data_IF_626301027665
#
_entry.id   IF_626301027665
#
_cell.length_a   1.000
_cell.length_b   1.000
_cell.length_c   1.000
_cell.angle_alpha   90.00
_cell.angle_beta   90.00
_cell.angle_gamma   90.00
#
_symmetry.space_group_name_H-M   'P 1'
#
loop_
_entity.id
_entity.type
_entity.pdbx_description
1 polymer ?
#
# COMPACT_ATOMS: atom_id res chain seq x y z
N UNK A 1 -12.27 10.05 -0.16
CA UNK A 1 -10.61 9.41 -0.19
C UNK A 1 -10.27 8.31 0.99
N UNK A 2 -9.84 7.49 0.70
CA UNK A 2 -9.13 6.56 2.10
C UNK A 2 -7.67 6.98 2.18
N UNK A 3 -7.32 7.21 3.15
CA UNK A 3 -5.66 7.55 3.18
C UNK A 3 -5.17 6.63 4.46
N UNK A 4 -4.12 6.05 4.65
CA UNK A 4 -3.54 5.34 5.65
C UNK A 4 -2.04 6.10 5.79
N UNK A 5 -1.27 6.35 6.53
CA UNK A 5 -0.11 6.74 7.13
C UNK A 5 0.36 5.48 8.20
N UNK A 6 1.33 4.65 7.62
CA UNK A 6 1.87 3.56 8.47
C UNK A 6 3.73 3.66 8.70
N UNK A 7 3.83 3.58 10.15
CA UNK A 7 4.94 3.19 10.47
C UNK A 7 5.79 2.42 9.62
N UNK A 8 7.05 2.29 9.50
CA UNK A 8 8.00 1.19 8.75
C UNK A 8 7.52 0.15 10.26
N UNK A 9 7.58 -1.64 9.88
CA UNK A 9 7.61 -2.32 11.14
C UNK A 9 9.03 -2.69 10.71
N UNK A 10 9.25 -2.64 12.26
CA UNK A 10 10.91 -3.17 12.77
C UNK A 10 11.47 -4.47 13.27
N UNK A 11 9.82 -5.39 13.02
CA UNK A 11 10.12 -7.08 13.19
C UNK A 11 10.62 -7.80 12.49
N UNK A 12 11.43 -8.65 12.63
CA UNK A 12 12.69 -9.90 11.55
C UNK A 12 13.36 -9.10 10.92
N UNK A 13 14.22 -9.45 9.95
CA UNK A 13 15.17 -9.03 8.46
C UNK A 13 14.69 -7.80 8.24
N UNK A 14 13.76 -6.83 8.04
CA UNK A 14 12.95 -5.69 7.67
C UNK A 14 13.53 -4.45 8.03
N UNK A 15 14.56 -4.44 9.60
CA UNK A 15 14.62 -4.10 10.38
C UNK A 15 15.08 -2.22 10.14
N UNK A 16 15.35 -1.93 9.26
CA UNK A 16 16.40 -0.92 8.89
C UNK A 16 16.64 -0.47 7.43
N UNK A 17 15.91 -1.24 6.05
CA UNK A 17 16.31 -0.81 5.05
C UNK A 17 15.05 -0.32 4.26
N UNK A 18 14.46 -0.03 3.30
CA UNK A 18 13.60 0.47 2.48
C UNK A 18 13.48 -0.42 1.18
N UNK A 19 14.20 -1.80 1.14
CA UNK A 19 14.50 -2.75 0.03
C UNK A 19 13.24 -3.28 -0.03
N UNK A 20 13.00 -3.97 0.77
CA UNK A 20 12.06 -5.05 0.87
C UNK A 20 10.41 -4.34 0.69
N UNK A 21 9.84 -2.96 1.40
CA UNK A 21 9.05 -2.50 0.89
C UNK A 21 8.92 -1.59 -0.92
N UNK A 22 10.23 -1.26 -1.36
CA UNK A 22 10.40 -1.14 -2.26
C UNK A 22 10.17 -2.26 -3.35
N UNK A 23 10.70 -3.30 -2.93
CA UNK A 23 10.25 -4.41 -3.48
C UNK A 23 9.26 -5.23 -4.38
N UNK A 24 8.46 -4.86 -2.80
CA UNK A 24 6.88 -5.30 -2.89
C UNK A 24 6.04 -4.06 -3.89
N UNK A 25 6.42 -2.54 -4.07
CA UNK A 25 6.05 -1.79 -4.98
C UNK A 25 6.70 -2.04 -6.11
N UNK A 26 7.68 -2.67 -6.50
CA UNK A 26 8.30 -3.33 -8.02
C UNK A 26 7.39 -4.59 -8.85
N UNK A 27 6.13 -5.07 -7.69
CA UNK A 27 5.18 -6.40 -8.28
C UNK A 27 4.39 -5.82 -9.81
N UNK A 28 4.15 -4.83 -9.74
CA UNK A 28 3.54 -4.38 -10.94
C UNK A 28 4.42 -4.42 -12.65
N UNK A 29 5.83 -4.03 -12.08
CA UNK A 29 6.81 -3.99 -13.05
C UNK A 29 6.98 -5.49 -13.77
N UNK A 30 6.98 -6.34 -12.39
CA UNK A 30 7.70 -8.00 -13.00
C UNK A 30 6.88 -8.40 -14.47
N UNK A 31 7.72 -8.85 -15.56
CA UNK A 31 7.59 -9.16 -16.53
C UNK A 31 7.56 -8.25 -17.51
N UNK A 32 7.47 -7.42 -17.48
CA UNK A 32 6.86 -5.88 -18.14
C UNK A 32 8.51 -5.15 -19.00
N UNK A 33 8.55 -5.16 -20.31
CA UNK A 33 10.01 -4.40 -20.71
C UNK A 33 9.99 -3.18 -20.03
N UNK A 34 11.20 -2.44 -20.55
CA UNK A 34 11.33 -0.76 -20.09
C UNK A 34 10.71 0.20 -20.15
N UNK A 35 10.10 -0.22 -21.54
CA UNK A 35 9.34 1.50 -21.67
C UNK A 35 7.58 1.27 -21.46
N UNK A 36 7.56 0.52 -20.64
CA UNK A 36 5.86 -0.15 -19.52
C UNK A 36 6.25 -0.40 -18.19
N UNK A 37 7.36 0.10 -17.81
CA UNK A 37 7.95 0.24 -16.49
C UNK A 37 6.76 1.46 -15.99
N UNK A 38 6.39 1.60 -14.96
CA UNK A 38 6.20 2.57 -13.85
C UNK A 38 7.16 2.99 -13.04
N UNK A 39 7.78 4.11 -13.78
CA UNK A 39 8.57 4.87 -12.45
C UNK A 39 8.54 5.35 -11.12
N UNK A 40 9.48 5.41 -9.74
CA UNK A 40 9.06 6.40 -8.75
C UNK A 40 8.87 7.64 -9.29
N UNK A 41 8.27 8.64 -8.71
CA UNK A 41 8.39 9.77 -8.71
C UNK A 41 8.32 10.47 -7.58
N UNK A 42 8.72 11.70 -7.41
CA UNK A 42 8.70 12.87 -6.35
C UNK A 42 8.22 13.96 -6.48
N UNK A 43 8.35 14.98 -5.72
CA UNK A 43 7.77 16.18 -6.18
C UNK A 43 7.99 17.17 -7.24
N UNK A 44 9.30 16.85 -8.04
CA UNK A 44 10.05 17.40 -8.58
C UNK A 44 10.24 16.61 -10.10
N UNK A 45 10.43 15.28 -10.14
CA UNK A 45 11.15 14.20 -11.54
C UNK A 45 10.24 13.09 -10.97
N UNK A 46 10.04 12.51 -12.52
CA UNK A 46 8.88 11.29 -12.73
C UNK A 46 9.56 10.13 -12.83
N UNK A 47 11.10 9.80 -12.30
CA UNK A 47 11.87 8.70 -13.52
C UNK A 47 12.71 8.39 -12.31
N UNK A 48 12.52 7.97 -11.51
CA UNK A 48 13.50 7.44 -10.40
C UNK A 48 13.65 5.93 -10.11
N UNK A 49 14.61 5.57 -10.63
CA UNK A 49 14.71 4.12 -10.17
C UNK A 49 14.64 3.24 -8.43
N UNK A 50 14.39 2.39 -8.37
CA UNK A 50 13.80 1.34 -7.54
C UNK A 50 15.35 1.36 -6.24
N UNK A 51 16.58 1.16 -7.32
CA UNK A 51 17.66 1.14 -6.45
C UNK A 51 17.75 3.14 -5.96
N UNK A 52 17.37 3.84 -6.69
CA UNK A 52 17.59 5.02 -6.13
C UNK A 52 16.82 5.43 -5.13
N UNK A 53 15.68 4.76 -5.01
CA UNK A 53 15.07 5.10 -3.67
C UNK A 53 15.19 4.63 -2.59
N UNK A 54 15.96 3.34 -2.63
CA UNK A 54 16.41 2.55 -1.41
C UNK A 54 17.05 2.87 -0.93
N UNK A 55 18.44 3.67 -1.86
CA UNK A 55 19.44 4.13 -1.56
C UNK A 55 19.56 5.61 -0.75
N UNK A 56 18.73 6.84 -1.38
CA UNK A 56 18.13 8.07 -0.78
C UNK A 56 17.64 7.96 0.43
N UNK A 57 16.56 6.94 0.83
CA UNK A 57 15.66 6.46 2.11
C UNK A 57 16.80 6.30 3.46
N UNK A 58 17.62 4.91 2.50
CA UNK A 58 18.66 4.36 3.74
C UNK A 58 19.23 5.09 4.19
N UNK A 59 19.87 6.12 3.39
CA UNK A 59 21.36 7.38 3.20
C UNK A 59 20.29 7.93 4.65
N UNK A 60 19.13 8.49 4.42
CA UNK A 60 18.06 9.32 5.35
C UNK A 60 17.96 9.30 6.77
N UNK A 61 19.11 8.08 7.89
CA UNK A 61 18.66 8.29 8.57
C UNK A 61 19.28 8.66 9.98
N UNK A 62 20.28 9.69 9.56
CA UNK A 62 21.33 10.34 10.81
C UNK A 62 20.27 10.88 12.03
N UNK A 63 21.17 9.89 12.94
CA UNK A 63 20.49 10.12 14.16
C UNK A 63 19.59 9.19 14.68
N UNK A 64 18.93 8.46 13.84
CA UNK A 64 17.64 7.84 13.99
C UNK A 64 18.47 6.31 14.72
N UNK A 65 18.07 5.81 16.24
CA UNK A 65 18.39 4.41 16.73
C UNK A 65 17.79 3.13 15.90
N UNK A 66 18.28 2.20 16.03
CA UNK A 66 17.76 0.77 15.33
C UNK A 66 16.34 0.63 15.91
N UNK A 67 16.15 0.86 16.76
CA UNK A 67 14.15 1.06 17.42
C UNK A 67 13.10 1.77 16.88
N UNK A 68 14.29 2.74 15.80
CA UNK A 68 13.20 3.83 15.36
C UNK A 68 12.80 3.83 13.86
N UNK A 69 11.49 3.75 13.07
CA UNK A 69 11.33 4.14 12.15
C UNK A 69 12.24 4.53 11.32
N UNK A 70 12.33 4.21 9.89
CA UNK A 70 13.24 5.05 8.80
C UNK A 70 12.32 5.90 8.28
N UNK A 71 11.20 5.15 7.48
CA UNK A 71 10.44 5.93 6.67
C UNK A 71 8.89 5.71 7.32
N UNK A 72 7.85 5.84 6.81
CA UNK A 72 6.47 5.97 6.75
C UNK A 72 5.97 5.42 5.42
N UNK A 73 5.54 4.47 5.13
CA UNK A 73 4.13 4.57 4.11
C UNK A 73 2.97 5.17 4.35
N UNK A 74 2.76 5.74 3.09
CA UNK A 74 1.25 6.75 3.20
C UNK A 74 0.74 5.93 1.54
N UNK A 75 -0.91 5.75 2.28
CA UNK A 75 -1.58 5.27 0.35
C UNK A 75 -2.58 6.26 0.18
N UNK A 76 -2.35 6.53 -0.96
CA UNK A 76 -3.94 7.29 -1.48
C UNK A 76 -4.52 6.28 -1.87
N UNK A 77 -6.31 5.79 -1.54
CA UNK A 77 -7.18 4.95 -2.39
C UNK A 77 -7.98 5.96 -2.73
N UNK A 78 -8.05 6.51 -3.71
CA UNK A 78 -9.35 7.01 -4.18
C UNK A 78 -10.10 5.91 -4.55
N UNK A 79 -11.50 6.38 -4.31
CA UNK A 79 -12.78 5.76 -4.82
C UNK A 79 -13.13 6.08 -6.31
N UNK A 80 -13.98 5.10 -7.00
CA UNK A 80 -14.31 4.85 -7.93
C UNK A 80 -14.61 6.42 -8.87
N UNK A 81 -15.16 6.71 -7.99
CA UNK A 81 -15.85 8.51 -7.81
C UNK A 81 -15.22 9.56 -8.32
N UNK A 82 -13.93 9.14 -7.33
CA UNK A 82 -12.67 10.25 -7.32
C UNK A 82 -11.76 9.75 -8.39
N UNK A 83 -11.53 8.97 -8.65
CA UNK A 83 -10.46 8.35 -9.73
C UNK A 83 -10.84 8.63 -10.87
N UNK A 84 -12.65 8.74 -11.43
CA UNK A 84 -13.32 9.66 -12.25
C UNK A 84 -13.11 11.14 -12.20
N UNK A 85 -12.82 11.88 -10.97
CA UNK A 85 -13.05 12.95 -11.33
C UNK A 85 -11.29 13.72 -11.16
N UNK A 86 -10.23 12.65 -10.72
CA UNK A 86 -8.87 12.68 -11.31
C UNK A 86 -9.01 12.54 -12.22
N UNK A 87 -9.24 11.91 -13.37
CA UNK A 87 -9.27 11.08 -14.83
C UNK A 87 -8.86 10.13 -15.11
N UNK A 88 -8.12 9.33 -13.78
CA UNK A 88 -7.39 7.87 -13.88
C UNK A 88 -6.35 7.91 -15.02
N UNK A 89 -5.32 9.01 -15.73
CA UNK A 89 -4.49 9.03 -16.42
C UNK A 89 -2.99 8.91 -15.10
N UNK A 90 -1.89 8.60 -15.42
CA UNK A 90 -1.35 8.42 -14.76
C UNK A 90 -0.56 9.75 -14.63
N UNK A 91 -0.61 10.91 -15.35
CA UNK A 91 -0.06 12.10 -14.91
C UNK A 91 -0.81 12.80 -14.07
N UNK A 92 -1.94 12.86 -13.78
CA UNK A 92 -3.12 13.41 -13.35
C UNK A 92 -3.10 12.37 -11.69
N UNK A 93 -2.99 11.64 -11.60
CA UNK A 93 -2.54 10.66 -10.40
C UNK A 93 -1.21 11.27 -9.91
N UNK A 94 0.01 11.44 -10.54
CA UNK A 94 1.02 12.09 -10.01
C UNK A 94 0.85 13.84 -9.51
N UNK A 95 -0.08 14.34 -10.25
CA UNK A 95 -0.49 15.60 -10.23
C UNK A 95 -0.78 15.66 -9.08
N UNK A 96 -1.80 14.97 -9.03
CA UNK A 96 -3.05 14.91 -7.66
C UNK A 96 -2.19 14.32 -5.97
N UNK A 97 -1.35 13.61 -6.37
CA UNK A 97 -0.14 12.78 -5.33
C UNK A 97 0.68 14.47 -4.55
N UNK A 98 0.95 15.34 -6.22
CA UNK A 98 1.77 16.76 -5.08
C UNK A 98 1.06 17.37 -4.37
N UNK A 99 0.04 17.59 -4.96
CA UNK A 99 -0.70 18.33 -4.28
C UNK A 99 -1.57 17.61 -2.85
N UNK A 100 -1.58 16.60 -3.33
CA UNK A 100 -1.78 15.81 -1.65
C UNK A 100 -0.33 15.68 -0.53
N UNK A 101 0.60 16.16 -0.80
CA UNK A 101 2.05 15.81 0.01
C UNK A 101 2.22 17.27 -0.37
N UNK A 102 1.56 18.31 -0.63
CA UNK A 102 2.16 19.47 0.23
C UNK A 102 1.06 20.04 0.99
N UNK A 103 -0.03 19.59 1.34
CA UNK A 103 -1.23 19.21 2.47
C UNK A 103 -0.52 18.18 3.47
N UNK A 104 0.35 16.86 3.06
CA UNK A 104 0.85 16.47 4.30
C UNK A 104 2.12 17.03 5.15
N UNK A 105 2.41 18.33 3.83
CA UNK A 105 4.11 18.45 4.54
C UNK A 105 3.24 19.94 5.65
N UNK A 106 2.37 20.63 5.51
CA UNK A 106 1.46 21.64 6.15
C UNK A 106 1.19 21.39 7.25
N UNK A 107 0.39 19.87 7.42
CA UNK A 107 0.16 18.99 8.57
C UNK A 107 0.95 18.97 9.89
N UNK A 108 2.64 19.03 9.73
CA UNK A 108 3.25 19.36 10.84
C UNK A 108 3.12 20.71 11.04
N UNK A 109 2.96 20.38 12.59
CA UNK A 109 2.79 21.79 13.76
C UNK A 109 4.54 21.70 13.93
N UNK A 110 5.25 21.93 12.96
CA UNK A 110 6.57 22.00 13.43
C UNK A 110 7.31 23.22 12.52
N UNK A 111 8.57 23.94 12.84
CA UNK A 111 9.18 25.06 12.18
C UNK A 111 10.61 24.16 11.84
N UNK A 112 11.19 24.61 10.80
CA UNK A 112 12.75 24.14 10.35
C UNK A 112 13.18 25.16 10.14
N UNK A 113 14.92 25.73 10.91
CA UNK A 113 15.38 27.30 10.90
C UNK A 113 14.27 28.65 10.51
N UNK A 114 13.60 28.44 11.38
CA UNK A 114 12.26 29.26 11.63
C UNK A 114 11.05 29.42 10.50
N UNK A 115 11.18 28.58 9.62
CA UNK A 115 10.10 28.57 8.65
C UNK A 115 9.12 27.16 8.82
N UNK A 116 7.91 27.26 8.68
CA UNK A 116 7.15 26.55 8.91
C UNK A 116 7.42 24.96 7.48
N UNK A 117 7.76 24.06 8.29
CA UNK A 117 7.63 22.57 7.53
C UNK A 117 7.19 22.92 5.67
N UNK A 118 7.18 22.67 4.99
CA UNK A 118 7.18 22.81 3.11
C UNK A 118 7.49 21.82 2.82
N UNK A 119 7.11 21.26 1.57
CA UNK A 119 7.04 20.31 0.76
C UNK A 119 8.42 20.23 0.40
N UNK A 120 9.30 20.86 0.17
CA UNK A 120 10.88 20.37 -0.27
C UNK A 120 11.57 20.34 0.68
N UNK A 121 10.89 20.24 1.90
CA UNK A 121 11.86 19.56 3.40
C UNK A 121 11.22 18.21 3.56
N UNK A 122 10.04 17.51 2.54
CA UNK A 122 9.75 16.41 2.71
C UNK A 122 10.52 15.29 2.01
N UNK A 123 11.40 14.34 2.39
CA UNK A 123 11.96 13.52 1.58
C UNK A 123 11.20 11.94 1.16
N UNK A 124 10.38 12.19 -0.18
CA UNK A 124 9.58 11.07 -0.04
C UNK A 124 9.41 10.52 -2.03
N UNK A 125 9.15 9.61 -1.84
CA UNK A 125 8.72 8.73 -3.37
C UNK A 125 7.70 8.36 -3.65
N UNK A 126 6.96 8.36 -4.46
CA UNK A 126 5.40 7.80 -4.60
C UNK A 126 5.71 6.95 -6.08
N UNK A 127 5.03 5.91 -5.97
CA UNK A 127 4.52 5.31 -7.52
C UNK A 127 3.05 4.79 -7.23
N UNK A 128 2.48 4.78 -8.77
CA UNK A 128 1.30 4.46 -8.89
C UNK A 128 1.04 3.09 -9.13
N UNK A 129 0.30 2.50 -8.76
CA UNK A 129 -0.54 1.15 -8.75
C UNK A 129 -1.55 1.15 -9.56
N UNK A 130 -2.12 0.06 -10.78
CA UNK A 130 -2.97 -0.05 -11.29
C UNK A 130 -4.17 -0.99 -11.01
N UNK A 131 -3.75 -1.73 -10.06
CA UNK A 131 -4.49 -3.01 -9.95
C UNK A 131 -4.70 -3.43 -8.57
N UNK A 132 -5.87 -4.18 -7.72
CA UNK A 132 -6.19 -4.38 -6.61
C UNK A 132 -6.63 -5.48 -6.44
N UNK A 133 -6.36 -6.21 -5.75
CA UNK A 133 -6.98 -8.03 -5.67
C UNK A 133 -7.95 -7.80 -4.45
N UNK A 134 -8.36 -8.78 -4.79
CA UNK A 134 -9.60 -9.03 -3.35
C UNK A 134 -8.79 -9.68 -2.19
N UNK A 135 -8.75 -9.20 -1.12
CA UNK A 135 -8.29 -9.67 0.14
C UNK A 135 -9.41 -10.61 1.27
N UNK A 136 -8.53 -11.45 1.53
CA UNK A 136 -9.59 -12.49 2.28
C UNK A 136 -10.48 -11.84 3.59
N UNK A 137 -10.27 -10.38 4.03
CA UNK A 137 -10.94 -9.76 4.79
C UNK A 137 -12.01 -8.86 3.87
N UNK A 138 -12.06 -8.46 2.39
CA UNK A 138 -13.26 -8.16 1.77
C UNK A 138 -14.33 -8.92 1.85
N UNK A 139 -15.28 -8.30 2.07
CA UNK A 139 -17.21 -8.32 2.26
C UNK A 139 -16.96 -9.44 1.24
N UNK A 140 -16.95 -9.17 0.03
CA UNK A 140 -17.28 -10.73 -1.13
C UNK A 140 -16.67 -11.67 -0.69
N UNK A 141 -15.53 -11.41 -0.14
CA UNK A 141 -14.90 -13.37 0.18
C UNK A 141 -15.18 -13.93 1.36
N UNK A 142 -15.89 -12.98 2.28
CA UNK A 142 -16.64 -13.46 3.79
C UNK A 142 -17.85 -13.74 3.28
N UNK A 143 -18.38 -13.43 2.39
CA UNK A 143 -19.72 -13.77 2.41
C UNK A 143 -19.78 -15.07 1.19
N UNK A 144 -18.82 -15.15 0.48
CA UNK A 144 -18.28 -15.82 -0.20
C UNK A 144 -18.17 -17.36 0.44
N UNK A 145 -17.46 -17.41 1.96
CA UNK A 145 -16.77 -18.44 2.62
C UNK A 145 -17.59 -19.57 2.92
N UNK A 146 -19.03 -19.98 3.19
CA UNK A 146 -19.59 -20.87 3.43
C UNK A 146 -19.53 -21.68 1.68
N UNK A 147 -19.65 -21.43 0.79
CA UNK A 147 -19.66 -22.05 -0.58
C UNK A 147 -18.40 -22.29 -0.53
N UNK A 148 -17.23 -21.86 -0.21
CA UNK A 148 -15.69 -21.77 -0.57
C UNK A 148 -15.65 -23.22 0.50
N UNK A 149 -16.18 -23.47 1.36
CA UNK A 149 -15.88 -24.66 2.45
C UNK A 149 -16.43 -25.66 2.17
N UNK A 150 -17.73 -25.95 1.57
CA UNK A 150 -18.53 -26.96 1.31
C UNK A 150 -18.15 -27.19 -0.35
N UNK A 151 -17.09 -26.71 -1.11
CA UNK A 151 -16.56 -27.10 -2.38
C UNK A 151 -15.39 -27.55 -2.53
N UNK A 152 -14.45 -26.88 -0.99
CA UNK A 152 -13.52 -27.65 -0.19
C UNK A 152 -13.59 -29.14 -0.03
N UNK A 153 -14.31 -29.25 0.56
CA UNK A 153 -15.04 -30.61 1.27
C UNK A 153 -15.45 -31.87 0.11
N UNK A 154 -15.79 -31.26 -0.77
CA UNK A 154 -16.48 -31.94 -2.12
C UNK A 154 -14.96 -32.09 -2.54
N UNK A 155 -14.11 -31.10 -3.00
CA UNK A 155 -13.27 -31.84 -3.65
C UNK A 155 -11.73 -32.62 -3.12
N UNK A 156 -12.17 -32.23 -1.26
CA UNK A 156 -11.32 -33.48 -0.57
C UNK A 156 -11.70 -35.16 -0.85
N UNK A 157 -13.46 -34.62 -0.89
CA UNK A 157 -13.91 -36.53 -1.00
C UNK A 157 -13.33 -36.96 -2.27
N UNK A 158 -13.55 -35.96 -3.31
CA UNK A 158 -12.95 -36.47 -4.66
C UNK A 158 -11.89 -37.13 -4.84
N UNK A 159 -10.51 -36.58 -4.19
CA UNK A 159 -9.22 -36.98 -3.77
C UNK A 159 -9.20 -38.57 -3.13
N UNK A 160 -10.03 -38.48 -2.28
CA UNK A 160 -9.95 -39.67 -1.77
C UNK A 160 -10.39 -40.94 -2.18
N UNK A 161 -11.85 -40.49 -3.52
CA UNK A 161 -12.52 -41.60 -3.82
C UNK A 161 -11.06 -41.93 -5.33
N UNK A 162 -10.22 -40.69 -5.51
CA UNK A 162 -9.33 -40.86 -6.66
C UNK A 162 -8.26 -42.38 -5.82
N UNK A 163 -7.87 -41.72 -4.91
CA UNK A 163 -7.44 -42.69 -4.23
C UNK A 163 -7.53 -43.95 -3.82
N UNK A 164 -8.42 -44.46 -4.08
CA UNK A 164 -9.69 -45.58 -3.81
C UNK A 164 -9.48 -46.00 -1.78
N UNK A 165 -9.54 -44.87 -1.48
CA UNK A 165 -9.52 -45.06 0.18
C UNK A 165 -11.23 -45.15 0.07
N UNK A 166 -12.33 -44.70 -0.81
CA UNK A 166 -13.52 -44.59 0.01
C UNK A 166 -14.32 -44.67 -1.66
N UNK A 167 -15.18 -45.61 -2.01
CA UNK A 167 -16.20 -45.23 -3.17
C UNK A 167 -17.08 -44.27 -3.27
N UNK A 168 -17.44 -43.68 -4.48
CA UNK A 168 -18.15 -42.71 -4.61
C UNK A 168 -18.29 -42.52 -5.73
N UNK A 169 -18.98 -41.31 -6.26
CA UNK A 169 -19.67 -40.73 -7.58
C UNK A 169 -18.65 -39.17 -7.98
N UNK A 170 -17.53 -39.11 -8.39
CA UNK A 170 -16.84 -38.05 -8.75
C UNK A 170 -17.82 -37.43 -9.63
N UNK A 171 -18.70 -37.81 -11.07
CA UNK A 171 -19.30 -37.07 -11.85
C UNK A 171 -20.64 -36.20 -10.92
N UNK A 172 -21.30 -37.10 -9.36
CA UNK A 172 -22.01 -36.53 -8.70
C UNK A 172 -21.17 -34.86 -8.20
N UNK A 173 -20.32 -35.34 -7.38
CA UNK A 173 -19.85 -34.45 -6.69
C UNK A 173 -19.35 -33.42 -7.76
N UNK A 174 -18.57 -33.27 -8.54
CA UNK A 174 -18.53 -32.13 -9.54
C UNK A 174 -19.99 -31.50 -10.18
N UNK A 175 -20.98 -31.96 -10.18
CA UNK A 175 -22.41 -31.00 -10.52
C UNK A 175 -22.30 -30.77 -9.18
N UNK A 176 -22.52 -30.99 -8.07
CA UNK A 176 -22.72 -30.39 -6.30
C UNK A 176 -21.58 -29.02 -6.71
N UNK A 177 -20.21 -29.17 -6.71
CA UNK A 177 -19.05 -28.26 -6.99
C UNK A 177 -19.79 -26.93 -7.95
N UNK A 178 -20.29 -27.53 -9.14
CA UNK A 178 -20.37 -26.35 -10.38
C UNK A 178 -21.49 -25.66 -9.77
N UNK A 179 -22.77 -26.37 -9.31
CA UNK A 179 -23.72 -25.49 -8.69
C UNK A 179 -23.32 -24.99 -7.36
N UNK A 180 -22.70 -25.15 -6.80
CA UNK A 180 -21.97 -24.21 -5.52
C UNK A 180 -21.93 -22.82 -6.20
N UNK A 181 -20.46 -23.26 -6.97
CA UNK A 181 -19.93 -22.09 -7.46
C UNK A 181 -21.08 -21.24 -8.67
N UNK A 182 -22.04 -21.29 -9.05
CA UNK A 182 -23.04 -21.06 -9.39
C UNK A 182 -23.96 -20.00 -8.66
N UNK A 183 -24.08 -20.22 -7.25
CA UNK A 183 -24.63 -20.09 -6.16
C UNK A 183 -24.53 -19.18 -5.65
N UNK A 184 -23.22 -19.05 -5.84
CA UNK A 184 -22.10 -17.87 -4.71
C UNK A 184 -22.72 -16.19 -4.94
N UNK A 185 -22.97 -15.58 -3.96
CA UNK A 185 -23.89 -14.36 -4.37
C UNK A 185 -22.69 -13.66 -4.91
N UNK A 186 -21.76 -13.43 -4.80
CA UNK A 186 -20.64 -12.54 -5.27
C UNK A 186 -19.54 -13.31 -6.56
N UNK A 187 -19.86 -13.10 -7.71
CA UNK A 187 -19.13 -13.27 -8.81
C UNK A 187 -18.81 -12.46 -9.60
N UNK A 188 -17.56 -12.48 -10.31
CA UNK A 188 -16.98 -11.67 -11.64
C UNK A 188 -16.91 -12.79 -13.02
N UNK A 189 -16.97 -12.34 -13.91
CA UNK A 189 -17.94 -13.24 -15.05
C UNK A 189 -18.11 -14.47 -15.04
N UNK A 190 -19.35 -14.72 -13.98
CA UNK A 190 -19.57 -16.23 -13.97
C UNK A 190 -18.63 -16.97 -13.21
N UNK A 191 -17.48 -16.69 -12.67
CA UNK A 191 -16.76 -17.33 -11.43
C UNK A 191 -16.99 -16.51 -10.19
N UNK A 192 -17.44 -17.48 -8.92
CA UNK A 192 -17.36 -16.77 -7.81
C UNK A 192 -15.88 -16.29 -7.54
N UNK A 193 -16.29 -15.04 -6.91
CA UNK A 193 -14.72 -14.19 -6.44
C UNK A 193 -14.28 -14.95 -4.91
N UNK A 194 -13.04 -15.16 -6.24
CA UNK A 194 -11.60 -15.77 -4.19
C UNK A 194 -10.54 -14.79 -4.07
N UNK A 195 -9.80 -14.99 -3.22
CA UNK A 195 -8.65 -13.98 -2.88
C UNK A 195 -8.07 -14.33 -4.12
N UNK A 196 -6.91 -12.92 -4.24
CA UNK A 196 -6.27 -13.00 -5.44
C UNK A 196 -6.94 -12.26 -6.51
N UNK A 197 -7.76 -12.62 -6.72
CA UNK A 197 -8.30 -12.12 -8.16
C UNK A 197 -8.63 -10.75 -7.95
N UNK A 198 -8.28 -10.33 -9.26
CA UNK A 198 -8.37 -8.62 -9.93
C UNK A 198 -9.65 -8.41 -9.55
N UNK A 199 -9.77 -7.03 -8.59
CA UNK A 199 -10.94 -6.02 -9.05
C UNK A 199 -11.06 -5.68 -9.58
N UNK A 200 -12.59 -5.76 -10.58
CA UNK A 200 -12.96 -5.01 -12.19
C UNK A 200 -13.10 -3.77 -11.70
N UNK A 201 -12.65 -2.44 -13.10
CA UNK A 201 -12.69 -1.25 -12.98
C UNK A 201 -11.80 -1.08 -12.98
N UNK A 202 -11.86 0.64 -12.61
CA UNK A 202 -10.36 1.65 -12.35
C UNK A 202 -10.06 1.08 -11.01
N UNK A 203 -8.56 0.44 -10.67
CA UNK A 203 -8.09 0.84 -9.31
C UNK A 203 -7.16 0.79 -8.62
N UNK A 204 -7.42 2.12 -9.54
CA UNK A 204 -5.58 2.81 -9.43
C UNK A 204 -5.57 3.38 -7.85
N UNK A 205 -4.41 3.43 -7.13
CA UNK A 205 -4.21 3.87 -6.17
C UNK A 205 -2.69 3.97 -6.15
N UNK A 206 -2.19 4.95 -5.17
CA UNK A 206 -0.55 5.49 -4.54
C UNK A 206 -0.08 5.22 -3.75
N UNK A 207 1.14 4.17 -3.86
CA UNK A 207 1.62 4.02 -2.55
C UNK A 207 2.72 5.01 -2.76
N UNK A 208 3.51 5.50 -1.07
CA UNK A 208 4.45 6.78 -0.91
C UNK A 208 5.07 6.34 -0.16
N UNK A 209 6.58 6.34 -0.10
CA UNK A 209 7.50 5.90 0.90
C UNK A 209 8.17 7.40 1.47
N UNK A 210 7.74 8.04 2.65
CA UNK A 210 8.18 8.93 3.41
C UNK A 210 9.46 8.70 4.49
N UNK A 211 10.60 9.80 3.91
CA UNK A 211 11.79 9.18 4.70
C UNK A 211 11.38 10.20 6.35
N UNK A 212 11.93 9.14 7.21
CA UNK A 212 11.52 9.93 8.76
C UNK A 212 11.79 11.24 9.12
N UNK A 213 13.26 11.64 8.03
CA UNK A 213 14.08 12.39 8.13
C UNK A 213 13.74 13.62 7.17
N UNK A 214 14.00 14.95 7.56
CA UNK A 214 13.61 16.07 6.23
C UNK A 214 14.88 16.13 5.28
N UNK A 215 15.08 16.34 3.69
CA UNK A 215 15.27 16.66 3.22
C UNK A 215 17.12 16.77 3.58
N UNK A 216 17.09 17.37 4.62
CA UNK A 216 18.63 17.66 4.86
C UNK A 216 19.24 17.14 5.98
N UNK A 217 18.37 15.74 6.62
CA UNK A 217 18.76 14.69 6.93
C UNK A 217 18.82 14.95 8.55
N UNK A 218 18.60 16.68 9.31
CA UNK A 218 18.81 16.84 10.38
C UNK A 218 17.29 17.00 11.33
N UNK A 219 16.17 17.20 10.97
CA UNK A 219 14.85 17.28 11.43
C UNK A 219 14.35 15.91 11.51
N UNK A 220 13.59 15.33 12.37
CA UNK A 220 13.05 14.19 12.59
C UNK A 220 11.23 14.79 12.15
N UNK A 221 10.75 14.45 11.26
CA UNK A 221 9.05 14.18 11.15
C UNK A 221 8.42 12.89 11.25
N UNK A 222 7.74 12.75 12.24
CA UNK A 222 6.66 11.81 12.42
C UNK A 222 5.49 12.36 12.35
N UNK A 223 4.54 11.91 11.75
CA UNK A 223 3.44 11.89 11.41
C UNK A 223 2.05 11.02 12.32
N UNK A 224 3.38 10.09 12.66
CA UNK A 224 2.48 9.60 14.12
C UNK A 224 2.90 9.81 15.59
N UNK A 225 3.60 11.01 16.34
CA UNK A 225 3.44 11.81 17.02
C UNK A 225 2.43 11.24 17.85
N UNK A 226 2.43 10.76 19.14
CA UNK A 226 1.57 10.91 19.70
C UNK A 226 0.72 12.21 20.55
N UNK A 227 2.07 13.55 20.76
CA UNK A 227 1.60 14.82 20.30
C UNK A 227 0.76 15.36 18.99
N UNK A 228 -0.88 15.80 19.88
CA UNK A 228 -1.64 16.34 18.78
C UNK A 228 -0.80 17.76 18.93
N UNK A 229 -0.83 18.74 18.11
CA UNK A 229 -0.15 20.20 17.76
C UNK A 229 -0.02 20.91 19.34
N UNK A 230 1.28 20.72 19.51
CA UNK A 230 1.60 21.18 21.09
C UNK A 230 2.99 21.57 20.53
N UNK A 231 3.51 22.32 22.19
CA UNK A 231 4.69 23.03 22.26
C UNK A 231 5.43 22.71 23.11
N UNK A 232 6.82 22.15 23.48
CA UNK A 232 7.60 21.95 24.21
C UNK A 232 8.81 22.48 24.52
N UNK A 233 9.51 23.05 25.82
CA UNK A 233 10.57 23.68 26.06
C UNK A 233 11.74 22.18 25.77
N UNK A 234 12.59 22.16 25.01
CA UNK A 234 14.07 21.70 24.98
C UNK A 234 15.03 22.36 24.30
N UNK A 235 16.15 22.54 25.31
CA UNK A 235 17.14 22.71 26.40
C UNK A 235 17.18 24.60 26.24
N UNK A 236 15.69 24.88 26.88
CA UNK A 236 15.48 26.44 27.09
C UNK A 236 15.30 27.06 25.86
N UNK A 237 14.64 26.40 24.88
CA UNK A 237 13.88 26.90 23.55
C UNK A 237 12.48 26.42 23.37
N UNK A 238 11.58 27.09 23.37
CA UNK A 238 10.38 26.57 22.41
C UNK A 238 10.17 25.83 21.40
N UNK A 239 9.66 24.95 21.57
CA UNK A 239 9.88 23.90 20.21
C UNK A 239 8.42 23.35 19.49
N UNK A 240 7.52 23.35 18.55
CA UNK A 240 6.61 22.77 18.26
C UNK A 240 6.66 21.97 17.71
N UNK A 241 6.02 20.77 18.37
CA UNK A 241 5.77 19.42 17.69
C UNK A 241 4.21 19.27 17.63
N UNK A 242 3.83 17.73 16.17
CA UNK A 242 2.83 17.20 16.78
C UNK A 242 2.66 17.32 14.68
N UNK A 243 1.11 16.51 14.23
CA UNK A 243 1.06 16.43 13.05
C UNK A 243 -0.53 16.27 13.46
N UNK A 244 -1.25 16.84 12.42
CA UNK A 244 -2.49 17.09 12.41
C UNK A 244 -3.10 16.69 11.39
#
# INVERSE_FOLDING_TARGET
MYITITAQSLSGNFGQSAAAFVDYLEKENEGKPMPELEQFFDQHHNDISAEEVVKEIDSNTAKLKKAEPKFYSITLNPSQRELRAIGDAPEALKKYTREAMKTYAKAFNREIDGKPVSIDDIKYYAKVERQRTFKETDKQIRENQPYASQILELKQDIRRIERGEVRGNIKKLQRQINHLEQKAPHQLNGKRIVPGMLKPGPQSHIHIIVSRKDTSNRYSLSPGSKYKASEVEMNGKTVKRGFV
#
